data_IF_021123696204
#
_entry.id   IF_021123696204
#
_cell.length_a   1.000
_cell.length_b   1.000
_cell.length_c   1.000
_cell.angle_alpha   90.00
_cell.angle_beta   90.00
_cell.angle_gamma   90.00
#
_symmetry.space_group_name_H-M   'P 1'
#
loop_
_entity.id
_entity.type
_entity.pdbx_description
1 polymer ?
#
# COMPACT_ATOMS: atom_id res chain seq x y z
N UNK A 1 14.78 -2.69 23.12
CA UNK A 1 14.55 -1.56 22.79
C UNK A 1 13.23 -0.75 23.14
N UNK A 2 13.58 0.63 23.51
CA UNK A 2 12.50 1.20 24.11
C UNK A 2 11.97 2.05 23.14
N UNK A 3 11.34 2.37 22.60
CA UNK A 3 10.40 3.92 21.78
C UNK A 3 10.40 5.03 22.73
N UNK A 4 10.92 6.28 22.57
CA UNK A 4 10.34 6.96 23.57
C UNK A 4 9.74 8.14 23.07
N UNK A 5 8.85 8.76 24.01
CA UNK A 5 7.53 9.49 23.38
C UNK A 5 8.06 10.52 22.33
N UNK A 6 9.31 11.02 21.99
CA UNK A 6 9.51 11.99 21.18
C UNK A 6 9.83 11.07 19.44
N UNK A 7 10.63 9.85 20.30
CA UNK A 7 10.30 9.32 18.50
C UNK A 7 8.72 8.52 18.60
N UNK A 8 7.83 7.99 19.24
CA UNK A 8 6.59 7.90 19.13
C UNK A 8 5.64 8.96 18.52
N UNK A 9 5.88 10.09 18.82
CA UNK A 9 5.38 11.14 18.34
C UNK A 9 5.67 11.37 17.19
N UNK A 10 6.98 11.33 16.67
CA UNK A 10 7.81 11.98 15.25
C UNK A 10 7.26 10.32 14.32
N UNK A 11 6.92 9.28 14.73
CA UNK A 11 6.02 7.92 13.90
C UNK A 11 4.60 8.40 13.73
N UNK A 12 3.65 8.80 14.67
CA UNK A 12 2.62 9.08 15.11
C UNK A 12 2.55 10.42 13.78
N UNK A 13 3.27 11.36 13.48
CA UNK A 13 3.07 12.40 12.83
C UNK A 13 2.97 11.69 11.42
N UNK A 14 4.48 11.17 11.18
CA UNK A 14 4.30 10.41 9.81
C UNK A 14 3.07 9.76 9.19
N UNK A 15 2.62 9.06 10.27
CA UNK A 15 1.65 8.24 9.75
C UNK A 15 0.54 9.03 9.64
N UNK A 16 0.03 10.17 9.77
CA UNK A 16 -0.77 11.11 9.63
C UNK A 16 -0.43 11.95 8.20
N UNK A 17 0.62 12.37 8.09
CA UNK A 17 1.59 12.70 6.58
C UNK A 17 1.39 11.94 5.64
N UNK A 18 1.63 10.53 5.92
CA UNK A 18 0.63 9.59 5.09
C UNK A 18 -0.48 9.24 4.51
N UNK A 19 -0.96 10.19 5.21
CA UNK A 19 -2.66 10.41 5.01
C UNK A 19 -2.82 11.18 3.51
N UNK A 20 -4.39 11.08 2.64
CA UNK A 20 -5.12 12.25 2.21
C UNK A 20 -4.51 13.70 2.53
N UNK A 21 -4.69 14.04 3.49
CA UNK A 21 -4.56 15.84 3.95
C UNK A 21 -3.04 16.03 4.16
N UNK A 22 -1.99 15.17 4.14
CA UNK A 22 -0.95 15.28 4.35
C UNK A 22 -0.13 15.80 3.05
N UNK A 23 1.54 16.10 3.26
CA UNK A 23 2.36 16.15 2.28
C UNK A 23 2.16 15.86 1.14
N UNK A 24 1.96 17.05 -0.14
CA UNK A 24 2.07 16.59 -1.41
C UNK A 24 0.37 15.67 -1.79
N UNK A 25 -0.59 14.91 -1.01
CA UNK A 25 -1.67 14.74 -1.26
C UNK A 25 -1.55 13.16 -1.52
N UNK A 26 -2.30 12.65 -2.61
CA UNK A 26 -2.58 11.34 -2.73
C UNK A 26 -1.20 10.91 -3.10
N UNK A 27 -0.32 11.92 -3.86
CA UNK A 27 1.21 11.21 -4.72
C UNK A 27 2.17 10.98 -3.61
N UNK A 28 2.47 12.31 -3.03
CA UNK A 28 3.32 11.84 -2.19
C UNK A 28 3.15 11.79 -0.63
N UNK A 29 2.13 11.84 0.10
CA UNK A 29 1.69 11.56 1.39
C UNK A 29 1.45 9.97 1.59
N UNK A 30 0.52 9.63 0.15
CA UNK A 30 -0.38 8.23 0.61
C UNK A 30 0.64 7.00 -0.27
N UNK A 31 0.56 7.48 -1.62
CA UNK A 31 1.75 6.89 -2.08
C UNK A 31 2.76 6.23 -1.97
N UNK A 32 3.44 8.00 -1.68
CA UNK A 32 5.21 7.43 -0.72
C UNK A 32 5.42 7.32 0.26
N UNK A 33 4.90 8.10 1.26
CA UNK A 33 5.24 7.95 2.57
C UNK A 33 4.52 7.10 3.32
N UNK A 34 3.58 6.32 2.78
CA UNK A 34 2.40 5.80 3.54
C UNK A 34 2.78 4.08 2.94
N UNK A 35 3.96 3.79 1.76
CA UNK A 35 4.31 2.46 1.44
C UNK A 35 5.39 1.86 2.41
N UNK A 36 5.63 0.62 3.04
CA UNK A 36 6.34 -0.15 3.88
C UNK A 36 7.85 -0.16 3.37
N UNK A 37 8.41 0.63 2.43
CA UNK A 37 9.58 0.61 2.04
C UNK A 37 9.75 2.02 2.50
N UNK A 38 9.40 3.14 2.36
CA UNK A 38 10.01 4.45 2.79
C UNK A 38 9.44 4.54 4.20
N UNK A 39 8.54 3.65 4.46
CA UNK A 39 8.35 3.85 6.25
C UNK A 39 9.18 3.00 7.00
N UNK A 40 9.64 1.94 6.17
CA UNK A 40 10.96 1.23 6.87
C UNK A 40 12.20 2.26 6.90
N UNK A 41 12.29 3.27 6.11
CA UNK A 41 13.42 3.87 6.00
C UNK A 41 13.52 4.98 7.02
N UNK A 42 12.02 5.58 7.09
CA UNK A 42 12.03 6.42 7.96
C UNK A 42 12.33 6.26 9.79
N UNK A 43 10.96 4.93 9.59
CA UNK A 43 11.03 4.02 11.15
C UNK A 43 12.81 3.55 11.37
N UNK A 44 13.70 3.24 10.71
CA UNK A 44 14.40 3.06 10.73
C UNK A 44 15.72 4.37 11.29
N UNK A 45 15.27 5.50 10.81
CA UNK A 45 15.93 6.51 11.44
C UNK A 45 15.52 7.13 12.43
N UNK A 46 14.23 7.02 12.40
CA UNK A 46 13.57 7.36 14.10
C UNK A 46 14.40 6.28 15.01
N UNK A 47 13.97 5.38 14.68
CA UNK A 47 14.76 4.24 15.70
C UNK A 47 15.80 3.75 16.07
N UNK A 48 16.92 4.84 15.04
CA UNK A 48 18.41 5.07 15.25
C UNK A 48 19.23 2.84 14.46
N UNK A 49 18.01 2.36 14.15
CA UNK A 49 18.75 1.28 13.12
C UNK A 49 18.30 0.91 11.81
N UNK A 50 18.84 1.38 10.88
CA UNK A 50 17.84 1.73 9.28
C UNK A 50 18.41 0.52 8.60
N UNK A 51 18.96 -0.21 9.23
CA UNK A 51 19.21 -1.67 8.21
C UNK A 51 18.22 -2.45 8.46
N UNK A 52 18.28 -2.60 9.74
CA UNK A 52 16.72 -3.26 9.90
C UNK A 52 15.40 -2.65 9.68
N UNK A 53 15.07 -1.37 9.96
CA UNK A 53 14.21 -0.56 9.51
C UNK A 53 13.98 -0.99 7.85
N UNK A 54 15.36 -0.54 6.54
CA UNK A 54 14.57 -1.23 5.31
C UNK A 54 14.33 -2.50 5.12
N UNK A 55 14.82 -3.36 5.45
CA UNK A 55 15.27 -5.06 5.79
C UNK A 55 13.41 -5.42 5.86
N UNK A 56 13.09 -4.87 7.18
CA UNK A 56 11.33 -5.02 7.54
C UNK A 56 10.81 -4.01 6.40
N UNK A 57 10.93 -3.24 6.59
CA UNK A 57 10.15 -2.64 5.25
C UNK A 57 9.86 -2.94 3.73
N UNK A 58 11.25 -3.69 3.45
CA UNK A 58 10.91 -4.89 2.19
C UNK A 58 10.00 -5.90 2.25
N UNK A 59 10.38 -6.28 3.91
CA UNK A 59 9.48 -7.84 3.58
C UNK A 59 7.92 -7.52 3.50
N UNK A 60 7.62 -6.10 4.52
CA UNK A 60 6.22 -5.95 4.38
C UNK A 60 6.05 -5.25 3.18
N UNK A 61 6.55 -4.50 2.48
CA UNK A 61 6.54 -3.59 0.55
C UNK A 61 6.09 -5.15 -0.27
N UNK A 62 6.77 -6.31 0.04
CA UNK A 62 6.42 -7.69 -0.65
C UNK A 62 5.00 -8.11 -0.64
N UNK A 63 4.80 -8.00 0.70
CA UNK A 63 2.92 -8.20 1.17
C UNK A 63 1.85 -7.60 -0.03
N UNK A 64 2.11 -6.24 0.32
CA UNK A 64 1.50 -5.04 -0.72
C UNK A 64 1.82 -4.69 -1.39
N UNK A 65 2.88 -5.23 -2.61
CA UNK A 65 3.22 -4.58 -3.62
C UNK A 65 1.96 -4.52 -4.70
N UNK A 66 1.45 -4.87 -4.63
CA UNK A 66 -0.02 -5.24 -5.64
C UNK A 66 -1.27 -4.71 -4.91
N UNK A 67 -1.23 -4.26 -3.76
CA UNK A 67 -2.24 -3.55 -3.04
C UNK A 67 -2.73 -2.01 -3.75
N UNK A 68 -4.02 -2.25 -4.43
CA UNK A 68 -4.33 -1.17 -5.28
C UNK A 68 -5.76 -1.06 -4.64
N UNK A 69 -6.52 -0.02 -4.35
CA UNK A 69 -7.71 0.51 -3.71
C UNK A 69 -8.88 1.06 -4.71
N UNK A 70 -9.30 -0.34 -5.66
CA UNK A 70 -10.57 -0.11 -6.36
C UNK A 70 -11.93 0.60 -5.74
N UNK A 71 -12.55 1.22 -6.64
CA UNK A 71 -13.85 1.75 -6.02
C UNK A 71 -13.63 1.86 -4.17
N UNK A 72 -12.43 2.56 -3.96
CA UNK A 72 -12.32 3.34 -2.42
C UNK A 72 -12.54 2.29 -0.97
N UNK A 73 -12.36 0.92 -1.76
CA UNK A 73 -12.37 -0.10 -0.51
C UNK A 73 -11.13 -0.91 -0.44
N UNK A 74 -10.45 -0.12 1.06
CA UNK A 74 -9.41 -0.61 1.46
C UNK A 74 -9.27 -1.85 2.29
N UNK A 75 -8.57 -3.09 1.39
CA UNK A 75 -8.57 -4.18 2.23
C UNK A 75 -7.44 -4.42 3.52
N UNK A 76 -6.33 -3.54 3.15
CA UNK A 76 -5.35 -3.41 3.87
C UNK A 76 -4.74 -1.78 4.36
N UNK A 77 -4.39 -1.61 5.44
CA UNK A 77 -3.94 0.28 5.41
C UNK A 77 -1.90 0.24 5.65
N UNK A 78 -2.21 0.75 4.21
CA UNK A 78 -0.62 0.46 4.34
C UNK A 78 0.10 1.62 5.59
N UNK A 79 -0.70 2.70 5.54
CA UNK A 79 0.01 3.50 6.61
C UNK A 79 0.16 2.61 7.76
N UNK A 80 -0.72 2.37 8.53
CA UNK A 80 -1.13 1.20 9.63
C UNK A 80 0.20 0.04 9.81
N UNK A 81 0.91 -0.51 8.31
CA UNK A 81 1.40 -1.22 8.33
C UNK A 81 3.11 -0.70 8.22
N UNK A 82 3.47 0.57 8.10
CA UNK A 82 4.35 1.30 7.43
C UNK A 82 4.97 1.96 9.67
N UNK A 83 3.95 2.52 9.65
CA UNK A 83 4.38 3.39 10.97
C UNK A 83 3.64 2.35 12.97
N UNK A 84 3.32 1.98 12.43
CA UNK A 84 3.27 0.69 13.12
C UNK A 84 3.56 -0.39 13.36
N UNK A 85 3.36 -0.99 12.35
CA UNK A 85 3.85 -2.86 12.58
C UNK A 85 5.48 -2.83 12.31
N UNK A 86 5.95 -1.63 11.29
CA UNK A 86 7.72 -1.76 11.18
C UNK A 86 8.03 -1.47 12.90
N UNK A 87 7.83 -0.57 13.53
CA UNK A 87 8.20 -0.49 14.83
C UNK A 87 8.18 -1.29 15.41
N UNK A 88 7.02 -2.35 15.79
CA UNK A 88 7.29 -3.31 16.31
C UNK A 88 7.58 -4.91 15.61
N UNK A 89 7.26 -4.87 14.66
CA UNK A 89 8.53 -5.60 14.09
C UNK A 89 9.77 -5.67 14.52
N UNK A 90 10.34 -4.31 14.30
CA UNK A 90 11.71 -3.81 14.47
C UNK A 90 12.07 -4.26 16.23
N UNK A 91 11.42 -4.31 16.84
CA UNK A 91 11.30 -4.33 18.38
C UNK A 91 11.04 -5.89 18.61
N UNK A 92 10.25 -6.67 18.21
CA UNK A 92 10.09 -8.29 17.90
C UNK A 92 11.29 -8.92 18.00
N UNK A 93 12.16 -8.69 16.59
CA UNK A 93 12.94 -8.96 15.67
C UNK A 93 14.77 -9.05 17.26
N UNK A 94 14.25 -7.80 17.58
CA UNK A 94 15.97 -7.59 18.57
C UNK A 94 15.36 -8.13 19.77
N UNK A 95 14.24 -8.10 20.45
CA UNK A 95 13.84 -9.17 21.60
C UNK A 95 13.73 -10.83 21.19
N UNK A 96 13.68 -10.86 20.05
CA UNK A 96 14.07 -12.76 19.83
C UNK A 96 15.13 -12.75 19.15
N UNK A 97 16.07 -12.02 19.17
CA UNK A 97 17.61 -11.88 19.05
C UNK A 97 17.80 -12.22 17.33
N UNK A 98 16.42 -12.49 16.52
CA UNK A 98 16.13 -12.63 15.32
C UNK A 98 17.09 -11.28 14.40
N UNK A 99 17.89 -11.81 12.80
CA UNK A 99 18.07 -11.46 12.13
C UNK A 99 17.09 -10.86 11.09
N UNK A 100 17.15 -9.46 10.77
CA UNK A 100 16.08 -8.87 9.74
C UNK A 100 16.22 -9.24 8.38
N UNK A 101 17.44 -9.84 8.04
CA UNK A 101 17.73 -10.50 6.71
C UNK A 101 17.83 -12.14 6.76
N UNK A 102 17.48 -12.51 7.72
CA UNK A 102 16.88 -14.22 8.18
C UNK A 102 15.52 -14.19 7.64
N UNK A 103 15.53 -15.92 7.03
CA UNK A 103 14.25 -16.33 6.00
C UNK A 103 12.81 -15.76 7.70
N UNK A 104 13.12 -16.41 9.05
CA UNK A 104 12.49 -15.82 9.83
C UNK A 104 12.05 -14.61 10.27
N UNK A 105 13.32 -13.87 10.10
CA UNK A 105 13.00 -12.17 10.38
C UNK A 105 12.02 -11.03 9.83
N UNK A 106 12.48 -12.04 8.05
CA UNK A 106 11.30 -11.33 7.16
C UNK A 106 9.80 -12.04 7.14
N UNK A 107 9.77 -13.51 7.51
CA UNK A 107 8.58 -13.97 7.66
C UNK A 107 7.75 -12.90 8.93
N UNK A 108 8.62 -12.85 9.75
CA UNK A 108 7.96 -12.12 11.09
C UNK A 108 7.32 -10.64 11.45
N UNK A 109 8.55 -9.62 10.33
CA UNK A 109 7.84 -8.63 9.61
C UNK A 109 6.86 -8.39 8.61
N UNK A 110 6.57 -9.75 7.91
CA UNK A 110 5.56 -10.04 6.66
C UNK A 110 4.61 -10.36 7.53
N UNK A 111 4.62 -10.82 8.90
CA UNK A 111 3.26 -11.27 9.62
C UNK A 111 2.61 -10.09 10.22
N UNK A 112 3.98 -9.19 10.99
CA UNK A 112 3.27 -8.23 11.58
C UNK A 112 2.39 -7.07 10.79
N UNK A 113 3.01 -6.80 9.68
CA UNK A 113 2.77 -6.19 8.51
C UNK A 113 0.95 -6.67 8.18
N UNK A 114 0.97 -8.07 7.89
CA UNK A 114 -0.48 -8.77 7.64
C UNK A 114 -1.38 -8.60 9.05
N UNK A 115 -0.95 -8.46 10.32
CA UNK A 115 -1.72 -8.02 11.94
C UNK A 115 -2.46 -6.82 11.59
N UNK A 116 -1.19 -6.24 11.75
CA UNK A 116 -1.24 -4.54 11.63
C UNK A 116 -2.02 -3.78 10.37
N UNK A 117 -2.35 -4.52 9.33
CA UNK A 117 -2.47 -3.79 7.89
C UNK A 117 -4.42 -3.74 8.35
N UNK A 118 -4.60 -5.26 8.90
CA UNK A 118 -6.07 -5.63 9.27
C UNK A 118 -6.40 -4.91 10.02
N UNK A 119 -5.60 -4.68 11.05
CA UNK A 119 -6.14 -3.21 12.41
C UNK A 119 -6.28 -2.04 11.82
N UNK A 120 -5.15 -1.65 10.94
CA UNK A 120 -5.37 -0.22 10.08
C UNK A 120 -6.86 0.15 9.23
N UNK A 121 -6.96 -0.99 8.56
CA UNK A 121 -8.48 -1.48 7.97
C UNK A 121 -9.53 -0.54 8.82
N UNK A 122 -9.80 -0.81 10.34
CA UNK A 122 -10.28 -0.33 11.17
C UNK A 122 -10.02 1.07 11.46
N UNK A 123 -8.59 1.39 11.74
CA UNK A 123 -8.22 2.87 11.71
C UNK A 123 -8.75 3.59 10.39
N UNK A 124 -8.29 3.10 9.03
CA UNK A 124 -8.69 4.02 8.13
C UNK A 124 -10.52 4.31 8.01
N UNK A 125 -11.01 2.96 8.31
CA UNK A 125 -12.68 3.46 7.85
C UNK A 125 -13.36 4.22 9.15
N UNK A 126 -12.15 3.99 10.13
CA UNK A 126 -12.91 5.07 11.32
C UNK A 126 -12.81 6.58 11.44
N UNK A 127 -11.56 6.64 10.77
CA UNK A 127 -10.82 8.03 9.76
C UNK A 127 -11.98 8.35 8.84
N UNK A 128 -12.66 7.78 7.53
CA UNK A 128 -13.32 7.69 6.82
C UNK A 128 -14.79 8.42 7.56
N UNK A 129 -15.46 7.52 8.39
CA UNK A 129 -16.53 8.05 8.94
C UNK A 129 -16.82 9.41 9.70
N UNK A 130 -15.46 9.63 10.49
CA UNK A 130 -15.82 11.07 11.08
C UNK A 130 -15.11 12.22 9.66
N UNK A 131 -15.04 11.57 8.82
CA UNK A 131 -15.05 12.60 7.54
C UNK A 131 -16.21 13.12 7.01
N UNK A 132 -16.80 12.50 6.84
CA UNK A 132 -18.06 12.11 6.88
C UNK A 132 -19.41 13.33 7.56
N UNK A 133 -18.72 13.42 9.00
CA UNK A 133 -19.03 15.31 9.43
C UNK A 133 -18.83 16.18 8.94
N UNK A 134 -17.17 16.06 8.94
CA UNK A 134 -16.40 17.37 7.75
C UNK A 134 -17.72 17.42 6.74
N UNK A 135 -17.64 16.49 5.64
CA UNK A 135 -18.24 16.86 4.24
C UNK A 135 -19.86 17.12 4.68
N UNK A 136 -20.66 16.35 5.39
CA UNK A 136 -21.70 17.32 5.63
C UNK A 136 -21.65 19.26 5.46
N UNK A 137 -20.41 19.69 6.48
CA UNK A 137 -20.35 20.59 6.59
C UNK A 137 -19.88 21.76 5.64
N UNK A 138 -19.52 21.00 5.08
CA UNK A 138 -18.49 21.21 3.61
C UNK A 138 -19.90 21.33 2.66
N UNK A 139 -20.78 20.41 2.18
CA UNK A 139 -22.06 20.55 1.46
C UNK A 139 -22.75 21.67 1.78
N UNK A 140 -23.25 21.81 2.76
CA UNK A 140 -23.57 23.10 3.35
C UNK A 140 -23.01 24.45 2.82
N UNK A 141 -21.80 24.30 3.09
CA UNK A 141 -20.84 25.65 2.59
C UNK A 141 -21.07 25.85 1.50
N UNK A 142 -21.13 24.74 0.42
CA UNK A 142 -20.90 24.83 -1.14
C UNK A 142 -22.30 25.44 -1.51
N UNK A 143 -23.86 25.34 -0.94
CA UNK A 143 -24.87 25.41 -1.03
C UNK A 143 -24.85 26.86 -0.89
N UNK A 144 -24.02 27.31 0.51
CA UNK A 144 -24.57 28.75 0.90
C UNK A 144 -23.16 29.60 -0.03
N UNK A 145 -22.25 29.03 -1.16
CA UNK A 145 -21.34 29.79 -2.16
C UNK A 145 -20.11 30.44 -0.86
N UNK A 146 -20.17 29.56 0.39
CA UNK A 146 -18.60 30.30 1.16
C UNK A 146 -17.36 29.09 0.56
N UNK A 147 -16.78 29.39 -0.48
CA UNK A 147 -15.71 28.79 -0.67
C UNK A 147 -13.83 28.85 0.02
N UNK A 148 -14.34 29.79 1.24
CA UNK A 148 -13.08 29.93 2.01
C UNK A 148 -13.43 28.96 3.31
N UNK A 149 -14.94 28.96 3.75
CA UNK A 149 -15.08 27.53 4.30
C UNK A 149 -15.20 26.34 3.74
N UNK A 150 -15.48 25.56 2.66
CA UNK A 150 -14.98 24.78 1.89
C UNK A 150 -13.20 24.46 1.82
N UNK A 151 -12.49 25.47 1.92
CA UNK A 151 -11.30 24.90 2.17
C UNK A 151 -10.72 24.19 3.26
N UNK A 152 -11.40 25.05 4.30
CA UNK A 152 -11.59 24.47 6.01
C UNK A 152 -12.11 23.27 5.88
N UNK A 153 -12.92 22.95 5.53
CA UNK A 153 -13.77 21.66 5.63
C UNK A 153 -12.54 20.64 4.73
N UNK A 154 -11.87 21.11 3.77
CA UNK A 154 -11.29 20.37 3.14
C UNK A 154 -9.61 19.54 3.65
N UNK A 155 -9.37 21.39 3.89
CA UNK A 155 -7.68 20.80 4.35
C UNK A 155 -7.48 21.07 5.57
N UNK A 156 -8.28 21.51 6.51
CA UNK A 156 -7.90 21.31 8.21
C UNK A 156 -8.68 20.49 9.10
N UNK A 157 -10.29 20.26 8.90
CA UNK A 157 -10.98 19.63 9.83
C UNK A 157 -10.57 17.67 9.15
N UNK A 158 -9.94 17.49 8.30
CA UNK A 158 -9.75 16.17 8.42
C UNK A 158 -8.38 15.74 8.88
N UNK A 159 -7.56 16.64 9.62
CA UNK A 159 -6.00 16.33 10.34
C UNK A 159 -6.70 15.95 11.86
N UNK A 160 -7.97 16.22 12.53
CA UNK A 160 -8.33 16.41 13.22
C UNK A 160 -9.01 14.75 13.69
N UNK A 161 -9.37 14.43 12.78
CA UNK A 161 -9.77 12.98 12.22
C UNK A 161 -8.65 11.91 12.32
N UNK A 162 -7.24 12.51 11.35
CA UNK A 162 -6.10 11.80 11.46
C UNK A 162 -5.71 12.14 12.89
N UNK A 163 -5.15 12.86 13.50
CA UNK A 163 -5.10 12.68 14.74
C UNK A 163 -5.83 11.96 15.57
N UNK A 164 -7.06 11.70 15.91
CA UNK A 164 -7.86 10.47 16.43
C UNK A 164 -7.08 9.10 15.85
N UNK A 165 -7.75 9.08 14.60
CA UNK A 165 -7.58 7.42 14.16
C UNK A 165 -6.61 7.19 13.65
N UNK A 166 -5.43 7.86 13.75
CA UNK A 166 -4.12 7.70 13.29
C UNK A 166 -2.67 8.11 13.97
N UNK A 167 -2.57 9.40 14.42
CA UNK A 167 -1.88 9.88 15.48
C UNK A 167 -1.64 8.99 17.05
N UNK A 168 -3.11 8.76 17.13
CA UNK A 168 -2.69 8.48 19.28
C UNK A 168 -2.91 6.95 18.92
N UNK A 169 -3.67 6.09 17.93
CA UNK A 169 -3.21 4.60 17.76
C UNK A 169 -1.54 4.39 17.52
N UNK A 170 -0.88 5.50 17.01
CA UNK A 170 0.44 4.99 16.41
C UNK A 170 1.18 5.36 17.55
N UNK A 171 0.86 6.68 18.16
CA UNK A 171 1.76 6.75 19.43
C UNK A 171 1.82 5.77 20.63
N UNK A 172 0.27 5.56 20.82
CA UNK A 172 0.10 4.43 21.95
C UNK A 172 1.05 3.40 21.86
N UNK A 173 0.27 2.61 20.49
CA UNK A 173 1.40 0.95 20.04
C UNK A 173 2.27 0.77 19.90
N UNK A 174 3.59 2.22 19.67
CA UNK A 174 4.69 2.53 19.70
C UNK A 174 5.42 2.42 20.60
N UNK A 175 5.01 3.31 21.55
CA UNK A 175 5.60 3.81 22.91
C UNK A 175 5.47 3.01 24.01
N UNK A 176 3.96 1.78 23.55
CA UNK A 176 3.76 0.68 24.48
C UNK A 176 5.03 -0.41 24.20
N UNK A 177 5.68 -0.33 22.72
CA UNK A 177 6.76 -1.07 22.48
C UNK A 177 6.72 -2.21 23.07
N UNK A 178 7.84 -2.73 23.34
CA UNK A 178 8.01 -4.74 24.02
C UNK A 178 6.86 -5.03 24.80
N UNK A 179 5.86 -4.07 25.72
CA UNK A 179 4.57 -4.55 26.42
C UNK A 179 3.59 -4.93 24.80
N UNK A 180 3.53 -4.22 24.48
CA UNK A 180 2.60 -4.53 22.94
C UNK A 180 2.82 -5.63 22.43
N UNK A 181 4.48 -5.75 21.81
CA UNK A 181 4.67 -7.16 21.41
C UNK A 181 4.61 -8.06 22.21
N UNK A 182 4.53 -7.68 23.97
CA UNK A 182 4.63 -8.96 24.85
C UNK A 182 2.93 -9.92 24.52
N UNK A 183 2.13 -8.38 24.64
CA UNK A 183 0.66 -9.02 24.31
C UNK A 183 0.52 -9.54 23.05
N UNK A 184 1.10 -9.25 21.79
CA UNK A 184 1.34 -9.46 20.88
C UNK A 184 1.54 -11.29 21.09
N UNK A 185 2.66 -11.60 21.69
CA UNK A 185 2.89 -13.38 21.73
C UNK A 185 2.23 -13.65 23.24
N UNK A 186 1.57 -13.59 23.91
CA UNK A 186 0.41 -13.90 24.64
C UNK A 186 -0.74 -14.64 23.79
N UNK A 187 -0.98 -12.96 22.97
CA UNK A 187 -2.28 -13.22 22.27
C UNK A 187 -2.48 -14.34 21.25
N UNK A 188 -0.84 -14.42 20.52
CA UNK A 188 -0.26 -14.86 19.02
C UNK A 188 1.33 -14.80 19.45
N UNK A 189 0.95 -16.25 20.03
CA UNK A 189 2.30 -16.98 19.71
C UNK A 189 2.76 -17.34 18.61
N UNK A 190 4.01 -17.28 18.29
CA UNK A 190 4.76 -17.78 16.80
C UNK A 190 4.09 -19.21 16.65
N UNK A 191 4.60 -20.13 17.76
CA UNK A 191 4.21 -21.80 17.47
C UNK A 191 2.38 -22.16 17.49
N UNK A 192 1.58 -21.05 17.90
CA UNK A 192 0.54 -20.84 18.10
C UNK A 192 0.01 -21.25 16.88
N UNK A 193 -1.27 -21.57 16.64
CA UNK A 193 -2.48 -21.28 15.73
C UNK A 193 -2.51 -20.01 14.95
N UNK A 194 -2.91 -19.78 15.78
CA UNK A 194 -3.21 -17.90 15.57
C UNK A 194 -1.53 -17.81 14.04
N UNK A 195 -0.89 -17.71 14.85
CA UNK A 195 0.54 -16.99 14.20
C UNK A 195 0.59 -17.97 12.89
N UNK A 196 0.68 -19.54 13.25
CA UNK A 196 1.44 -19.80 12.11
C UNK A 196 -0.11 -19.87 10.67
N UNK A 197 -1.01 -19.85 10.88
CA UNK A 197 -2.24 -19.33 10.07
C UNK A 197 -1.44 -17.88 9.42
N UNK A 198 -1.49 -16.49 10.55
CA UNK A 198 -0.64 -15.64 9.88
C UNK A 198 0.54 -15.57 9.21
N UNK A 199 1.26 -16.05 9.51
CA UNK A 199 2.66 -16.69 8.54
C UNK A 199 1.77 -17.21 7.48
N UNK A 200 1.23 -18.13 7.15
CA UNK A 200 0.59 -19.05 5.89
C UNK A 200 -0.06 -18.00 5.30
N UNK A 201 -1.10 -17.59 6.20
CA UNK A 201 -2.06 -16.46 4.82
C UNK A 201 -0.75 -15.42 4.56
N UNK A 202 -0.06 -14.64 5.54
CA UNK A 202 0.69 -13.83 5.03
C UNK A 202 1.37 -13.78 3.98
N UNK A 203 1.93 -15.19 3.51
CA UNK A 203 2.57 -15.81 2.10
C UNK A 203 2.00 -15.71 1.00
N UNK A 204 0.54 -15.92 1.09
CA UNK A 204 -0.17 -15.77 -0.04
C UNK A 204 -0.86 -14.76 -0.23
N UNK A 205 -1.17 -13.60 0.68
CA UNK A 205 -1.15 -11.73 0.19
C UNK A 205 -0.51 -11.37 -0.76
N UNK A 206 0.67 -11.97 -1.62
CA UNK A 206 1.71 -11.31 -2.73
C UNK A 206 0.64 -11.82 -3.86
N UNK A 207 0.46 -13.17 -3.44
CA UNK A 207 -0.60 -13.75 -4.67
C UNK A 207 -1.68 -13.82 -5.17
N UNK A 208 -2.62 -12.96 -3.57
CA UNK A 208 -3.92 -12.36 -3.65
C UNK A 208 -3.58 -10.60 -4.46
N UNK A 209 -2.36 -10.17 -4.35
CA UNK A 209 -2.30 -8.61 -4.90
C UNK A 209 -2.04 -9.15 -6.51
N UNK A 210 -1.28 -9.84 -6.88
CA UNK A 210 -1.45 -10.24 -8.27
C UNK A 210 -2.74 -10.37 -8.33
N UNK A 211 -3.35 -11.30 -7.64
CA UNK A 211 -4.63 -11.62 -8.86
C UNK A 211 -5.71 -10.54 -8.61
N UNK A 212 -5.53 -9.58 -8.02
CA UNK A 212 -6.32 -8.34 -7.77
C UNK A 212 -6.05 -7.18 -9.07
N UNK A 213 -4.56 -7.60 -9.41
CA UNK A 213 -4.00 -6.87 -10.84
C UNK A 213 -4.50 -7.39 -12.24
N UNK A 214 -4.34 -8.80 -11.95
CA UNK A 214 -5.00 -9.38 -12.87
C UNK A 214 -6.48 -9.50 -13.47
N UNK A 215 -7.22 -8.98 -12.55
CA UNK A 215 -8.55 -9.02 -12.25
C UNK A 215 -9.14 -7.95 -12.88
N UNK A 216 -8.01 -6.71 -12.99
CA UNK A 216 -8.27 -5.63 -13.45
C UNK A 216 -7.56 -5.28 -14.42
N UNK A 217 -6.54 -5.79 -15.24
CA UNK A 217 -5.74 -5.74 -16.28
C UNK A 217 -6.22 -6.74 -17.37
N UNK A 218 -6.82 -7.58 -17.18
CA UNK A 218 -7.58 -8.86 -18.09
C UNK A 218 -8.88 -8.38 -18.33
N UNK A 219 -9.12 -8.11 -19.71
CA UNK A 219 -10.40 -7.76 -19.62
C UNK A 219 -11.05 -8.80 -21.12
N UNK A 220 -9.83 -9.86 -21.67
CA UNK A 220 -10.55 -10.84 -22.33
C UNK A 220 -9.64 -11.92 -21.75
N UNK A 221 -10.19 -13.45 -22.53
CA UNK A 221 -9.21 -14.57 -21.84
C UNK A 221 -7.96 -14.81 -22.69
N UNK A 222 -7.75 -14.12 -23.93
CA UNK A 222 -7.23 -13.63 -24.56
C UNK A 222 -5.67 -13.29 -24.11
N UNK A 223 -6.16 -11.83 -22.82
CA UNK A 223 -4.81 -11.23 -22.18
C UNK A 223 -4.34 -12.20 -21.30
N UNK A 224 -4.83 -13.60 -20.71
CA UNK A 224 -4.02 -14.36 -20.06
C UNK A 224 -2.97 -15.15 -20.58
N UNK A 225 -2.50 -15.09 -22.09
CA UNK A 225 -1.68 -15.76 -22.91
C UNK A 225 -0.46 -15.16 -22.64
N UNK A 226 -0.57 -13.62 -23.01
CA UNK A 226 1.07 -12.58 -22.52
C UNK A 226 1.15 -12.84 -20.83
N UNK A 227 0.28 -12.89 -20.40
CA UNK A 227 0.70 -13.35 -18.65
C UNK A 227 1.15 -14.58 -18.73
N UNK A 228 0.74 -15.85 -18.59
CA UNK A 228 0.74 -17.02 -18.76
C UNK A 228 2.74 -17.06 -19.33
N UNK A 229 2.90 -15.98 -20.86
CA UNK A 229 4.17 -16.42 -21.60
C UNK A 229 5.35 -15.81 -20.75
N UNK A 230 4.48 -14.64 -19.88
CA UNK A 230 5.69 -13.62 -19.02
C UNK A 230 6.20 -14.46 -18.03
N UNK A 231 4.77 -15.32 -17.03
CA UNK A 231 5.39 -15.70 -16.25
C UNK A 231 6.54 -16.47 -16.42
N UNK A 232 5.80 -18.05 -17.18
CA UNK A 232 6.41 -18.96 -17.59
C UNK A 232 8.19 -18.46 -18.06
N UNK A 233 8.29 -17.11 -18.74
CA UNK A 233 10.01 -17.10 -19.00
C UNK A 233 10.23 -16.21 -17.69
N UNK A 234 9.82 -15.84 -17.10
CA UNK A 234 10.60 -14.88 -15.32
C UNK A 234 11.09 -16.18 -14.82
N UNK A 235 9.94 -17.63 -14.83
CA UNK A 235 10.39 -18.86 -14.03
C UNK A 235 11.62 -19.60 -14.37
N UNK A 236 11.46 -19.65 -15.63
CA UNK A 236 12.39 -20.65 -16.63
C UNK A 236 13.91 -20.25 -16.47
N UNK A 237 13.89 -18.79 -17.19
CA UNK A 237 15.03 -18.28 -17.20
C UNK A 237 15.72 -17.86 -16.09
N UNK A 238 15.01 -17.33 -14.76
CA UNK A 238 15.28 -16.73 -13.90
C UNK A 238 15.54 -14.98 -13.69
N UNK A 239 14.59 -14.38 -14.76
CA UNK A 239 14.48 -13.14 -15.03
C UNK A 239 14.21 -12.67 -13.79
N UNK A 240 14.66 -11.45 -13.14
CA UNK A 240 14.52 -10.42 -12.32
C UNK A 240 13.32 -9.47 -12.84
N UNK A 241 13.11 -8.57 -11.91
CA UNK A 241 11.27 -7.81 -12.25
C UNK A 241 11.84 -6.53 -13.18
N UNK A 242 13.39 -5.98 -12.83
CA UNK A 242 13.28 -5.15 -13.78
C UNK A 242 13.56 -5.45 -15.25
N UNK A 243 14.35 -6.37 -15.55
CA UNK A 243 14.29 -7.36 -16.57
C UNK A 243 13.03 -7.71 -17.36
N UNK A 244 12.57 -8.18 -16.66
CA UNK A 244 10.96 -8.62 -16.91
C UNK A 244 10.20 -6.93 -17.28
N UNK A 245 10.60 -6.15 -16.68
CA UNK A 245 9.85 -4.75 -17.14
C UNK A 245 10.33 -4.35 -18.66
N UNK A 246 11.71 -4.04 -19.22
CA UNK A 246 11.62 -4.11 -20.01
C UNK A 246 11.52 -4.93 -21.26
N UNK A 247 11.96 -6.26 -21.04
CA UNK A 247 10.78 -7.08 -21.88
C UNK A 247 9.58 -7.10 -22.52
N UNK A 248 8.55 -6.85 -21.35
CA UNK A 248 7.53 -6.63 -21.32
C UNK A 248 6.78 -5.20 -21.75
N UNK A 249 7.82 -4.16 -21.55
CA UNK A 249 7.71 -2.65 -22.13
C UNK A 249 7.67 -2.90 -23.85
N UNK A 250 8.47 -3.62 -24.45
CA UNK A 250 9.11 -3.84 -25.62
C UNK A 250 8.03 -4.48 -26.36
N UNK A 251 7.19 -5.30 -25.59
CA UNK A 251 6.42 -6.21 -26.32
C UNK A 251 5.10 -5.45 -26.24
N UNK A 252 5.04 -4.19 -25.47
CA UNK A 252 3.78 -3.03 -25.05
C UNK A 252 3.60 -2.47 -26.24
N UNK A 253 5.09 -1.34 -26.21
CA UNK A 253 5.00 -0.88 -27.48
C UNK A 253 4.66 -1.33 -29.21
N UNK A 254 5.38 -2.52 -29.34
CA UNK A 254 5.06 -3.32 -30.08
C UNK A 254 3.72 -3.27 -30.65
N UNK A 255 2.77 -3.59 -29.78
CA UNK A 255 1.56 -4.26 -29.88
C UNK A 255 0.30 -2.42 -29.84
N UNK A 256 1.23 -1.72 -29.09
CA UNK A 256 0.61 -0.11 -29.59
C UNK A 256 0.52 0.12 -30.93
N UNK A 257 2.05 0.06 -31.23
CA UNK A 257 2.14 0.26 -32.56
C UNK A 257 1.13 -0.23 -33.20
N UNK A 258 0.94 -1.13 -33.26
CA UNK A 258 0.21 -2.30 -34.23
C UNK A 258 -1.23 -1.65 -34.14
N UNK A 259 -2.08 -1.93 -32.67
CA UNK A 259 -2.97 -1.38 -32.84
C UNK A 259 -3.29 0.29 -33.14
N UNK A 260 -2.29 1.44 -33.57
CA UNK A 260 -2.43 2.72 -33.64
C UNK A 260 -2.80 2.15 -35.31
N UNK A 261 -1.25 1.60 -36.24
CA UNK A 261 -1.95 1.30 -37.28
C UNK A 261 -2.94 0.67 -37.96
N UNK A 262 -3.82 -0.22 -37.23
CA UNK A 262 -5.21 -1.16 -37.53
C UNK A 262 -6.13 0.02 -37.25
N UNK A 263 -6.18 1.15 -36.01
CA UNK A 263 -6.75 2.20 -36.37
C UNK A 263 -6.70 3.02 -37.08
N UNK A 264 -5.54 3.46 -37.80
CA UNK A 264 -5.53 4.48 -38.59
C UNK A 264 -5.84 4.19 -40.50
N UNK A 265 -5.08 2.97 -40.12
CA UNK A 265 -5.96 2.19 -41.78
C UNK A 265 -7.67 2.20 -41.40
N UNK A 266 -8.18 1.95 -40.18
CA UNK A 266 -9.57 1.89 -40.52
C UNK A 266 -10.29 2.52 -41.05
N UNK A 267 -9.57 4.36 -40.30
CA UNK A 267 -10.35 5.89 -40.69
C UNK A 267 -9.98 6.24 -41.85
N UNK A 268 -8.75 5.54 -42.38
CA UNK A 268 -8.48 5.71 -43.81
C UNK A 268 -9.16 5.05 -44.77
N UNK A 269 -9.83 4.01 -44.37
CA UNK A 269 -10.73 3.32 -45.38
C UNK A 269 -12.18 3.19 -45.57
N UNK A 270 -12.39 4.64 -44.90
CA UNK A 270 -14.30 5.03 -44.56
C UNK A 270 -14.42 6.15 -45.47
N UNK A 271 -13.21 6.48 -46.48
CA UNK A 271 -13.32 7.84 -47.66
C UNK A 271 -13.58 7.16 -48.77
N UNK A 272 -13.66 5.58 -49.29
CA UNK A 272 -12.97 5.24 -50.70
C UNK A 272 -14.84 4.17 -51.12
N UNK A 273 -15.83 5.00 -50.61
CA UNK A 273 -16.78 3.70 -51.00
C UNK A 273 -18.08 4.83 -51.74
N UNK A 274 -17.47 5.98 -51.79
CA UNK A 274 -18.82 7.09 -52.57
C UNK A 274 -18.53 8.08 -53.84
N UNK A 275 -17.79 6.80 -54.54
CA UNK A 275 -17.16 7.51 -55.89
C UNK A 275 -17.16 6.66 -57.59
N UNK A 276 -18.14 5.32 -57.24
CA UNK A 276 -18.50 4.56 -58.65
C UNK A 276 -19.59 3.56 -58.59
N UNK A 277 -20.56 4.81 -58.81
CA UNK A 277 -21.33 3.66 -59.71
C UNK A 277 -22.32 4.60 -60.52
N UNK A 278 -21.55 4.79 -61.83
CA UNK A 278 -22.34 5.24 -63.45
C UNK A 278 -23.55 5.38 -63.22
N UNK A 279 -23.69 6.78 -64.04
CA UNK A 279 -24.17 6.87 -65.34
C UNK A 279 -25.93 6.47 -65.16
#
# INVERSE_FOLDING_TARGET
MEISWLQAAILGLFACLSSMPGLGGTSFGNYTLGRPLIGGLVCGVVLGDIQSGILVGIAMQLVYIALVTPGGTVSADVRAVSYIGIPLAMIALKSYGLDAASLDGQSLAASFGTMVGTLGTVLFYGTATINLVWQHIGWKSVEDGDLSKLNIVNYVLPWISHIICSFIPVLIMCKMGAPMVDLIKEYLPMDGLAMKTLFTVGSLLPCVGIAILLKQIVVKASDFVMFFLGFTLAASLGINLVSATVIAGTFAIINYRIKMVMITKKASGSIDVDDEEDI
#
